data_IF_671363354917
#
_entry.id   IF_671363354917
#
_cell.length_a   1.000
_cell.length_b   1.000
_cell.length_c   1.000
_cell.angle_alpha   90.00
_cell.angle_beta   90.00
_cell.angle_gamma   90.00
#
_symmetry.space_group_name_H-M   'P 1'
#
loop_
_entity.id
_entity.type
_entity.pdbx_description
1 polymer ?
#
# COMPACT_ATOMS: atom_id res chain seq x y z
N UNK A 1 9.18 18.26 -19.61
CA UNK A 1 9.59 17.64 -18.45
C UNK A 1 8.83 18.11 -17.06
N UNK A 2 8.78 19.36 -16.86
CA UNK A 2 8.03 19.52 -15.77
C UNK A 2 6.46 19.31 -15.48
N UNK A 3 5.85 19.76 -16.58
CA UNK A 3 4.64 19.06 -16.93
C UNK A 3 4.50 17.68 -16.93
N UNK A 4 5.48 17.15 -17.57
CA UNK A 4 4.88 15.45 -16.84
C UNK A 4 5.33 15.37 -15.81
N UNK A 5 6.54 15.77 -15.65
CA UNK A 5 6.49 15.01 -13.76
C UNK A 5 5.23 15.10 -13.16
N UNK A 6 4.71 16.78 -12.96
CA UNK A 6 3.80 17.17 -12.56
C UNK A 6 2.56 15.86 -12.64
N UNK A 7 2.17 15.57 -13.61
CA UNK A 7 1.46 14.79 -14.19
C UNK A 7 1.64 13.23 -13.61
N UNK A 8 3.01 12.82 -13.54
CA UNK A 8 3.33 11.67 -12.73
C UNK A 8 2.97 11.86 -11.29
N UNK A 9 3.56 12.73 -10.81
CA UNK A 9 3.51 13.11 -9.59
C UNK A 9 1.47 13.19 -9.19
N UNK A 10 0.56 13.98 -9.80
CA UNK A 10 -0.68 13.93 -9.40
C UNK A 10 -1.67 12.20 -9.91
N UNK A 11 -1.27 11.54 -10.86
CA UNK A 11 -2.00 10.54 -11.19
C UNK A 11 -1.09 9.34 -9.97
N UNK A 12 0.35 9.43 -9.55
CA UNK A 12 0.86 8.65 -8.96
C UNK A 12 0.72 8.92 -7.48
N UNK A 13 0.14 10.20 -6.92
CA UNK A 13 -0.15 10.01 -5.53
C UNK A 13 -2.02 9.86 -5.55
N UNK A 14 -2.63 9.76 -6.75
CA UNK A 14 -4.03 9.01 -6.84
C UNK A 14 -3.89 7.50 -7.40
N UNK A 15 -2.93 6.73 -7.59
CA UNK A 15 -2.91 5.43 -7.49
C UNK A 15 -2.65 5.03 -5.90
N UNK A 16 -1.40 5.46 -5.43
CA UNK A 16 -0.84 5.50 -3.87
C UNK A 16 -2.04 5.35 -3.12
N UNK A 17 -2.60 6.84 -2.90
CA UNK A 17 -3.91 6.64 -2.18
C UNK A 17 -5.12 5.80 -2.50
N UNK A 18 -4.78 4.98 -3.64
CA UNK A 18 -6.02 4.25 -3.59
C UNK A 18 -5.49 2.56 -3.26
N UNK A 19 -4.06 2.67 -3.54
CA UNK A 19 -3.66 0.99 -2.66
C UNK A 19 -3.77 1.21 -0.84
N UNK A 20 -3.43 2.85 -0.66
CA UNK A 20 -3.48 2.59 0.60
C UNK A 20 -4.64 2.33 1.19
N UNK A 21 -6.13 2.67 0.55
CA UNK A 21 -7.40 2.68 0.91
C UNK A 21 -7.37 1.10 0.96
N UNK A 22 -6.79 0.28 -0.21
CA UNK A 22 -7.22 -0.83 -0.12
C UNK A 22 -6.82 -1.73 1.34
N UNK A 23 -5.13 -1.32 1.95
CA UNK A 23 -4.64 -1.79 2.92
C UNK A 23 -5.45 -1.74 4.01
N UNK A 24 -6.01 -0.47 4.31
CA UNK A 24 -6.75 0.17 5.62
C UNK A 24 -8.07 -0.66 5.56
N UNK A 25 -8.63 -0.78 4.36
CA UNK A 25 -10.27 -1.66 4.52
C UNK A 25 -9.94 -3.58 4.54
N UNK A 26 -8.85 -3.59 4.13
CA UNK A 26 -8.28 -5.16 4.46
C UNK A 26 -8.17 -5.89 5.91
N UNK A 27 -7.62 -4.37 6.73
CA UNK A 27 -7.66 -4.01 7.90
C UNK A 27 -8.82 -4.00 8.63
N UNK A 28 -9.74 -3.09 8.54
CA UNK A 28 -11.12 -3.20 8.89
C UNK A 28 -12.05 -4.03 8.57
N UNK A 29 -12.02 -4.72 7.32
CA UNK A 29 -12.81 -6.09 7.14
C UNK A 29 -12.21 -7.11 8.76
N UNK A 30 -10.74 -7.41 8.32
CA UNK A 30 -10.78 -8.21 9.94
C UNK A 30 -10.94 -8.00 11.04
N UNK A 31 -10.75 -6.47 11.53
CA UNK A 31 -11.53 -6.01 12.89
C UNK A 31 -12.99 -6.54 12.99
N UNK A 32 -14.09 -5.99 11.81
CA UNK A 32 -14.90 -6.42 11.98
C UNK A 32 -15.43 -8.04 11.89
N UNK A 33 -14.44 -8.54 11.30
CA UNK A 33 -14.38 -10.12 11.70
C UNK A 33 -14.36 -10.76 12.82
N UNK A 34 -13.69 -9.65 13.86
CA UNK A 34 -13.70 -10.03 15.17
C UNK A 34 -12.12 -10.61 15.49
N UNK A 35 -11.34 -10.03 14.14
CA UNK A 35 -9.75 -10.33 14.54
C UNK A 35 -9.10 -8.79 15.09
N UNK A 36 -7.90 -9.09 15.56
CA UNK A 36 -7.03 -7.93 15.97
C UNK A 36 -5.55 -7.89 15.01
N UNK A 37 -5.70 -6.39 14.54
CA UNK A 37 -4.29 -6.69 13.52
C UNK A 37 -3.48 -5.49 14.31
N UNK A 38 -2.10 -6.31 14.08
CA UNK A 38 -0.79 -5.64 14.73
C UNK A 38 -0.20 -4.88 13.71
N UNK A 39 0.57 -4.34 14.39
CA UNK A 39 1.47 -2.85 13.08
C UNK A 39 2.10 -3.80 12.65
N UNK A 40 2.91 -4.93 12.33
CA UNK A 40 3.10 -5.79 11.67
C UNK A 40 2.52 -6.30 10.81
N UNK A 41 1.33 -5.96 10.47
CA UNK A 41 0.11 -6.79 9.66
C UNK A 41 -0.24 -8.47 10.16
N UNK A 42 -0.05 -8.54 11.68
CA UNK A 42 -0.10 -10.44 11.72
C UNK A 42 -1.50 -9.79 12.35
N UNK A 43 -2.14 -11.08 11.90
CA UNK A 43 -3.77 -10.60 12.10
C UNK A 43 -3.42 -12.23 13.70
N UNK A 44 -4.67 -11.69 14.49
CA UNK A 44 -4.72 -12.47 15.54
C UNK A 44 -6.32 -13.10 16.06
N UNK A 45 -6.30 -13.88 16.56
CA UNK A 45 -7.88 -14.42 17.24
C UNK A 45 -7.80 -14.57 18.96
N UNK A 46 -8.15 -12.99 19.58
CA UNK A 46 -8.38 -13.24 21.05
C UNK A 46 -9.47 -14.02 21.39
N UNK A 47 -10.69 -14.83 20.97
CA UNK A 47 -12.04 -15.27 21.22
C UNK A 47 -11.36 -16.23 22.21
N UNK A 48 -12.04 -17.10 22.68
CA UNK A 48 -12.31 -18.13 23.38
C UNK A 48 -12.97 -18.98 22.96
N UNK A 49 -12.79 -19.87 21.65
CA UNK A 49 -13.87 -20.78 21.26
C UNK A 49 -13.66 -22.11 21.52
N UNK A 50 -14.38 -22.79 21.08
CA UNK A 50 -14.58 -24.23 21.04
C UNK A 50 -13.40 -25.19 20.13
N UNK A 51 -12.64 -26.35 20.46
CA UNK A 51 -11.78 -27.04 19.52
C UNK A 51 -12.17 -26.94 17.82
N UNK A 52 -13.72 -27.19 17.61
CA UNK A 52 -13.71 -27.34 16.29
C UNK A 52 -13.99 -25.69 15.47
N UNK A 53 -14.87 -24.90 16.33
CA UNK A 53 -14.46 -23.48 15.66
C UNK A 53 -12.99 -23.03 15.83
N UNK A 54 -11.87 -23.52 16.52
CA UNK A 54 -10.71 -22.75 16.45
C UNK A 54 -10.10 -23.15 15.26
N UNK A 55 -10.22 -24.50 14.38
CA UNK A 55 -9.88 -24.52 13.38
C UNK A 55 -10.25 -23.57 11.89
N UNK A 56 -11.62 -23.37 11.94
CA UNK A 56 -11.99 -22.07 10.95
C UNK A 56 -11.48 -21.09 11.42
N UNK A 57 -11.60 -20.48 12.60
CA UNK A 57 -11.18 -19.57 13.34
C UNK A 57 -9.19 -18.80 12.39
N UNK A 58 -8.60 -20.07 12.58
CA UNK A 58 -7.07 -20.18 12.34
C UNK A 58 -7.27 -19.90 10.45
N UNK A 59 -7.66 -20.50 10.07
CA UNK A 59 -7.81 -20.53 8.52
C UNK A 59 -8.06 -19.04 7.73
N UNK A 60 -9.36 -18.30 9.26
CA UNK A 60 -9.27 -16.93 8.59
C UNK A 60 -8.61 -16.25 9.06
N UNK A 61 -7.99 -16.41 9.69
CA UNK A 61 -6.39 -15.67 10.55
C UNK A 61 -5.65 -15.71 9.52
N UNK A 62 -5.11 -16.53 8.78
CA UNK A 62 -4.24 -17.00 7.81
C UNK A 62 -4.57 -16.15 6.40
N UNK A 63 -5.75 -16.31 5.87
CA UNK A 63 -6.92 -15.60 4.84
C UNK A 63 -6.46 -14.14 4.94
N UNK A 64 -7.08 -13.61 6.00
CA UNK A 64 -6.93 -12.07 6.25
C UNK A 64 -5.45 -11.60 6.13
N UNK A 65 -4.69 -12.18 6.95
CA UNK A 65 -3.06 -12.10 7.12
C UNK A 65 -2.18 -11.87 5.65
N UNK A 66 -2.51 -13.10 4.88
CA UNK A 66 -2.82 -12.93 3.78
C UNK A 66 -3.11 -11.98 2.45
N UNK A 67 -3.94 -11.62 2.66
CA UNK A 67 -4.85 -10.82 2.25
C UNK A 67 -4.30 -8.93 2.22
N UNK A 68 -4.26 -8.76 3.58
CA UNK A 68 -3.44 -7.56 3.75
C UNK A 68 -2.04 -7.48 4.00
N UNK A 69 -1.32 -8.87 3.34
CA UNK A 69 0.22 -8.11 3.08
C UNK A 69 0.37 -8.23 1.76
N UNK A 70 -0.40 -8.95 0.78
CA UNK A 70 -0.73 -8.58 -0.46
C UNK A 70 -1.00 -7.04 -0.83
N UNK A 71 -1.73 -6.61 -0.10
CA UNK A 71 -2.20 -5.06 -0.56
C UNK A 71 -0.83 -4.22 -0.09
N UNK A 72 -0.05 -4.87 0.79
CA UNK A 72 0.40 -3.70 1.41
C UNK A 72 2.16 -3.47 0.56
N UNK A 73 2.36 -5.02 -0.13
CA UNK A 73 3.34 -4.96 -1.16
C UNK A 73 2.66 -4.66 -2.29
N UNK A 74 1.09 -4.58 -2.98
CA UNK A 74 1.06 -3.46 -3.96
C UNK A 74 1.16 -2.54 -3.51
N UNK A 75 1.02 -1.82 -2.31
CA UNK A 75 0.90 -0.74 -1.92
C UNK A 75 2.71 0.07 -2.28
N UNK A 76 3.52 -0.64 -2.03
CA UNK A 76 4.87 -0.47 -1.48
C UNK A 76 5.50 -0.41 -3.67
N UNK A 77 4.36 -1.47 -4.04
CA UNK A 77 4.90 -1.45 -5.63
C UNK A 77 4.67 -0.61 -6.38
N UNK A 78 3.20 -0.12 -5.96
CA UNK A 78 3.33 1.78 -6.25
C UNK A 78 3.87 2.55 -6.22
N UNK A 79 4.14 2.80 -4.76
CA UNK A 79 4.82 3.85 -4.53
C UNK A 79 6.73 3.64 -5.00
N UNK A 80 7.17 2.62 -5.07
CA UNK A 80 7.99 2.42 -6.10
C UNK A 80 8.01 2.57 -7.68
N UNK A 81 7.00 2.75 -8.11
CA UNK A 81 7.26 2.34 -9.50
C UNK A 81 6.88 4.19 -9.76
N UNK A 82 5.97 5.23 -9.01
CA UNK A 82 5.66 6.61 -8.85
C UNK A 82 7.49 7.22 -8.78
N UNK A 83 7.87 6.99 -7.65
CA UNK A 83 9.24 7.06 -7.30
C UNK A 83 10.37 7.15 -8.67
N UNK A 84 10.32 5.90 -9.19
CA UNK A 84 11.04 5.67 -10.59
C UNK A 84 10.95 6.59 -11.54
N UNK A 85 9.33 6.33 -11.81
CA UNK A 85 8.97 7.25 -13.21
C UNK A 85 9.41 8.81 -12.76
N UNK A 86 9.21 9.19 -12.02
CA UNK A 86 9.20 10.64 -11.17
C UNK A 86 11.34 10.94 -11.35
N UNK A 87 11.83 10.06 -10.68
CA UNK A 87 13.63 10.14 -11.25
C UNK A 87 13.54 10.38 -12.53
N UNK A 88 13.42 9.40 -13.45
CA UNK A 88 13.30 9.58 -15.28
C UNK A 88 13.06 10.81 -15.52
N UNK A 89 11.70 11.00 -15.09
CA UNK A 89 11.37 12.38 -15.60
C UNK A 89 12.45 13.89 -15.16
N UNK A 90 12.52 13.85 -13.75
CA UNK A 90 13.48 14.93 -13.80
C UNK A 90 14.84 14.55 -13.91
N UNK A 91 15.48 13.47 -14.70
CA UNK A 91 16.73 13.25 -14.66
C UNK A 91 17.45 14.47 -15.80
N UNK A 92 16.41 14.49 -16.91
CA UNK A 92 16.63 15.48 -17.60
C UNK A 92 16.57 16.92 -17.36
N UNK A 93 16.25 17.43 -16.33
CA UNK A 93 16.45 18.43 -15.57
C UNK A 93 17.91 19.06 -14.67
N UNK A 94 18.39 17.98 -14.49
CA UNK A 94 19.95 18.04 -14.17
C UNK A 94 21.14 18.42 -14.87
N UNK A 95 20.37 18.01 -16.69
CA UNK A 95 21.84 18.41 -17.20
C UNK A 95 21.60 19.59 -18.48
N UNK A 96 20.08 20.43 -17.81
CA UNK A 96 20.12 21.56 -18.44
C UNK A 96 20.21 22.96 -17.44
N UNK A 97 21.01 23.42 -16.97
CA UNK A 97 21.56 24.59 -16.57
C UNK A 97 20.00 25.80 -16.64
N UNK A 98 19.71 26.08 -15.72
CA UNK A 98 18.65 26.93 -15.37
C UNK A 98 19.83 28.32 -15.87
N UNK A 99 20.02 28.71 -17.58
CA UNK A 99 20.59 30.01 -18.08
C UNK A 99 19.64 31.05 -17.61
N UNK A 100 19.89 32.23 -16.67
CA UNK A 100 19.46 33.56 -16.60
C UNK A 100 19.07 34.06 -17.83
N UNK A 101 18.29 34.83 -18.36
CA UNK A 101 18.11 35.29 -19.77
C UNK A 101 18.86 36.37 -19.70
N UNK A 102 19.72 36.43 -20.82
CA UNK A 102 20.05 38.14 -21.19
C UNK A 102 19.68 39.37 -21.30
#
# INVERSE_FOLDING_TARGET
>A
LLRQAAGIARNGASDISAAQRRVVYGIEDAQNAGFTVGEDLSVTDMRSTSPAERAARQAQVEAFAADIRLRAEQLDGADTKVAGQLTAATAGLGGSGFAPAS
#
